data_IF_229886100506
#
_entry.id   IF_229886100506
#
_cell.length_a   1.000
_cell.length_b   1.000
_cell.length_c   1.000
_cell.angle_alpha   90.00
_cell.angle_beta   90.00
_cell.angle_gamma   90.00
#
_symmetry.space_group_name_H-M   'P 1'
#
loop_
_entity.id
_entity.type
_entity.pdbx_description
1 polymer ?
#
# COMPACT_ATOMS: atom_id res chain seq x y z
N UNK A 1 -6.23 1.21 -8.67
CA UNK A 1 -6.47 1.84 -7.49
C UNK A 1 -5.45 2.60 -6.58
N UNK A 2 -5.53 3.62 -5.35
CA UNK A 2 -4.29 3.81 -5.07
C UNK A 2 -4.67 3.77 -3.61
N UNK A 3 -4.28 2.41 -2.81
CA UNK A 3 -4.11 2.78 -1.27
C UNK A 3 -3.96 3.87 -0.54
N UNK A 4 -4.41 4.35 0.61
CA UNK A 4 -3.84 4.92 0.82
C UNK A 4 -4.08 5.81 2.41
N UNK A 5 -3.02 5.14 3.24
CA UNK A 5 -3.16 5.49 4.63
C UNK A 5 -3.14 6.27 5.34
N UNK A 6 -3.64 6.82 6.83
CA UNK A 6 -4.33 7.41 7.81
C UNK A 6 -2.94 8.03 8.75
N UNK A 7 -2.11 9.38 8.61
CA UNK A 7 -1.09 9.37 9.81
C UNK A 7 -1.84 10.71 10.50
N UNK A 8 -1.28 10.64 11.60
CA UNK A 8 -1.77 11.66 12.40
C UNK A 8 -0.90 13.50 11.97
N UNK A 9 -1.33 14.39 13.20
CA UNK A 9 -0.48 15.53 12.78
C UNK A 9 0.72 15.31 13.42
N UNK A 10 0.98 14.21 14.03
CA UNK A 10 3.10 14.10 14.58
C UNK A 10 3.31 13.34 13.32
N UNK A 11 2.71 12.69 12.49
CA UNK A 11 3.26 11.39 11.53
C UNK A 11 3.12 10.29 11.51
N UNK A 12 2.79 9.82 13.14
CA UNK A 12 2.14 8.26 13.77
C UNK A 12 1.15 7.94 12.33
N UNK A 13 1.00 6.27 12.59
CA UNK A 13 -0.31 5.97 11.93
C UNK A 13 -1.33 6.37 12.79
N UNK A 14 -2.31 6.63 12.63
CA UNK A 14 -3.60 6.74 13.05
C UNK A 14 -4.28 5.34 13.60
N UNK A 15 -4.81 5.44 14.58
CA UNK A 15 -5.16 4.00 15.50
C UNK A 15 -6.04 3.18 14.35
N UNK A 16 -7.01 3.87 13.83
CA UNK A 16 -7.93 3.43 12.87
C UNK A 16 -7.08 2.96 11.39
N UNK A 17 -6.44 3.19 10.93
CA UNK A 17 -5.55 3.09 9.95
C UNK A 17 -5.33 1.63 9.82
N UNK A 18 -5.92 0.96 8.76
CA UNK A 18 -5.61 -0.54 8.46
C UNK A 18 -3.75 -0.38 7.77
N UNK A 19 -2.90 -1.58 7.83
CA UNK A 19 -1.67 -2.18 7.57
C UNK A 19 -1.87 -2.61 6.24
N UNK A 20 -0.80 -2.89 5.55
CA UNK A 20 -1.15 -3.88 4.17
C UNK A 20 0.02 -3.41 3.18
N UNK A 21 0.34 -4.49 2.76
CA UNK A 21 1.07 -4.47 1.43
C UNK A 21 0.91 -3.50 0.13
N UNK A 22 -0.64 -3.35 -0.16
CA UNK A 22 -1.61 -2.29 -0.92
C UNK A 22 -1.28 -1.35 -1.02
N UNK A 23 -1.03 -0.30 0.41
CA UNK A 23 -0.92 1.41 0.77
C UNK A 23 -0.21 1.54 -0.49
N UNK A 24 -0.33 2.51 -0.70
CA UNK A 24 1.18 3.35 -1.95
C UNK A 24 1.12 4.34 -1.23
N UNK A 25 0.81 5.47 -0.26
CA UNK A 25 1.04 6.59 0.16
C UNK A 25 0.44 6.94 1.37
N UNK A 26 1.08 7.97 2.32
CA UNK A 26 -0.38 8.03 3.23
C UNK A 26 -0.78 9.62 3.68
N UNK A 27 -1.69 10.03 3.97
CA UNK A 27 -2.17 10.94 4.25
C UNK A 27 -2.54 11.79 5.64
N UNK A 28 -2.23 12.85 6.17
CA UNK A 28 -2.51 13.38 7.39
C UNK A 28 -4.32 13.07 7.83
N UNK A 29 -4.70 12.87 8.65
CA UNK A 29 -5.53 12.48 9.13
C UNK A 29 -6.11 13.00 10.79
N UNK A 30 -7.11 12.86 11.33
CA UNK A 30 -7.22 12.68 12.99
C UNK A 30 -6.83 11.23 13.40
N UNK A 31 -6.38 12.19 14.79
CA UNK A 31 -5.46 10.85 15.40
C UNK A 31 -4.79 11.02 16.86
N UNK A 32 -4.04 12.16 16.50
CA UNK A 32 -3.40 13.05 17.58
C UNK A 32 -4.07 14.08 18.04
N UNK A 33 -3.34 15.21 18.25
CA UNK A 33 -3.91 16.57 18.96
C UNK A 33 -5.07 17.20 17.94
N UNK A 34 -4.70 17.58 16.66
CA UNK A 34 -5.77 17.75 15.93
C UNK A 34 -6.08 17.15 14.37
N UNK A 35 -7.31 17.48 13.83
CA UNK A 35 -8.12 16.76 13.53
C UNK A 35 -8.04 17.93 11.76
N UNK A 36 -8.79 17.57 10.49
CA UNK A 36 -8.86 18.25 9.34
C UNK A 36 -9.92 19.11 9.51
N UNK A 37 -9.60 20.07 9.22
CA UNK A 37 -10.78 21.24 8.90
C UNK A 37 -11.37 21.37 7.79
N UNK A 38 -12.83 20.98 7.46
CA UNK A 38 -13.73 20.71 6.57
C UNK A 38 -14.43 21.73 6.51
N UNK A 39 -15.52 21.83 5.56
CA UNK A 39 -16.82 22.53 5.45
C UNK A 39 -17.92 21.63 6.05
N UNK A 40 -18.84 22.44 6.69
CA UNK A 40 -19.85 21.40 7.93
C UNK A 40 -21.93 22.33 7.07
N UNK A 41 -22.55 21.15 7.45
CA UNK A 41 -23.72 21.78 7.31
C UNK A 41 -23.99 23.19 8.09
N UNK A 42 -24.80 24.34 7.23
CA UNK A 42 -24.45 25.43 8.10
C UNK A 42 -25.76 25.20 8.97
N UNK A 43 -25.49 25.86 10.09
CA UNK A 43 -26.26 25.97 11.45
C UNK A 43 -25.90 24.88 12.30
N UNK A 44 -27.00 24.32 12.93
CA UNK A 44 -27.37 23.60 13.57
C UNK A 44 -27.35 22.07 13.09
N UNK A 45 -27.44 21.67 12.01
CA UNK A 45 -27.71 20.56 11.02
C UNK A 45 -26.77 19.41 10.81
N UNK A 46 -25.29 19.95 11.39
CA UNK A 46 -24.11 19.56 10.94
C UNK A 46 -23.87 18.74 11.94
N UNK A 47 -22.61 18.16 11.64
CA UNK A 47 -21.77 17.93 13.11
C UNK A 47 -21.05 19.02 14.13
N UNK A 48 -21.17 20.06 13.53
CA UNK A 48 -21.00 20.66 14.71
C UNK A 48 -21.62 22.43 14.66
N UNK A 49 -22.38 23.05 15.46
CA UNK A 49 -23.00 24.42 15.45
C UNK A 49 -22.73 25.59 14.80
N UNK A 50 -21.28 25.32 14.03
CA UNK A 50 -20.38 26.39 12.99
C UNK A 50 -20.44 25.89 11.59
N UNK A 51 -20.77 26.62 10.58
CA UNK A 51 -19.94 26.29 8.95
C UNK A 51 -19.15 25.09 8.74
N UNK A 52 -18.37 25.18 9.97
CA UNK A 52 -17.22 24.52 10.15
C UNK A 52 -16.46 23.28 10.85
N UNK A 53 -16.02 22.27 10.41
CA UNK A 53 -15.72 21.10 11.48
C UNK A 53 -14.09 21.47 11.39
N UNK A 54 -13.39 21.08 12.77
CA UNK A 54 -12.31 21.16 12.48
C UNK A 54 -12.17 19.63 12.92
N UNK A 55 -12.91 18.84 13.40
CA UNK A 55 -12.28 17.73 13.81
C UNK A 55 -12.78 15.71 12.53
N UNK A 56 -12.45 16.38 11.18
CA UNK A 56 -13.10 15.58 10.44
C UNK A 56 -11.52 14.42 10.44
N UNK A 57 -11.83 13.18 10.24
CA UNK A 57 -10.86 12.59 10.43
C UNK A 57 -11.28 11.02 9.34
N UNK A 58 -10.60 10.13 9.97
CA UNK A 58 -10.33 8.68 9.43
C UNK A 58 -9.77 8.72 7.89
N UNK A 59 -9.72 7.29 7.43
CA UNK A 59 -9.30 7.17 5.78
C UNK A 59 -9.83 7.95 4.66
N UNK A 60 -11.09 8.59 5.21
CA UNK A 60 -12.01 9.07 4.37
C UNK A 60 -11.71 10.30 4.56
N UNK A 61 -10.60 10.88 5.36
CA UNK A 61 -10.55 12.40 5.00
C UNK A 61 -8.79 12.28 4.81
N UNK A 62 -7.82 11.27 4.79
CA UNK A 62 -6.42 10.81 4.22
C UNK A 62 -6.80 11.21 2.83
N UNK A 63 -7.53 10.45 2.11
CA UNK A 63 -7.58 9.86 0.80
C UNK A 63 -7.86 10.93 -0.04
N UNK A 64 -9.19 11.77 0.28
CA UNK A 64 -9.43 13.27 -0.88
C UNK A 64 -8.47 13.90 -0.43
N UNK A 65 -6.88 13.91 0.46
CA UNK A 65 -6.11 14.86 0.70
C UNK A 65 -5.38 14.41 -0.51
N UNK A 66 -5.12 13.57 -0.91
CA UNK A 66 -4.17 12.88 -1.60
C UNK A 66 -4.81 13.00 -3.03
N UNK A 67 -6.16 12.78 -3.44
CA UNK A 67 -6.97 13.41 -4.42
C UNK A 67 -6.86 14.75 -4.74
N UNK A 68 -6.84 16.13 -4.10
CA UNK A 68 -6.26 17.08 -3.76
C UNK A 68 -5.11 16.93 -4.50
N UNK A 69 -4.04 16.55 -3.81
CA UNK A 69 -2.54 16.54 -4.55
C UNK A 69 -2.63 15.91 -6.37
N UNK A 70 -3.41 14.99 -6.34
CA UNK A 70 -3.46 14.15 -7.79
C UNK A 70 -3.95 15.15 -8.78
N UNK A 71 -5.02 15.91 -8.51
CA UNK A 71 -5.63 17.50 -8.91
C UNK A 71 -4.63 18.44 -9.24
N UNK A 72 -3.86 18.75 -8.66
CA UNK A 72 -2.52 19.39 -8.88
C UNK A 72 -1.60 19.21 -9.92
N UNK A 73 -1.21 17.91 -9.49
CA UNK A 73 -0.31 17.16 -10.60
C UNK A 73 -0.69 17.03 -12.16
N UNK A 74 -1.95 17.32 -12.08
CA UNK A 74 -3.00 16.76 -13.38
C UNK A 74 -3.16 18.12 -13.75
N UNK A 75 -3.19 19.36 -13.08
CA UNK A 75 -2.98 20.57 -13.54
C UNK A 75 -1.95 21.38 -13.89
N UNK A 76 -0.69 20.89 -13.39
CA UNK A 76 0.29 21.38 -13.36
C UNK A 76 0.90 20.18 -15.10
N UNK A 77 0.63 19.02 -15.59
CA UNK A 77 0.72 18.31 -16.23
C UNK A 77 -0.34 17.22 -16.55
N UNK A 78 -1.32 18.14 -17.52
CA UNK A 78 -2.65 17.59 -18.08
C UNK A 78 -2.47 15.61 -18.88
N UNK A 79 -0.88 16.02 -19.79
CA UNK A 79 -0.62 14.61 -20.21
C UNK A 79 -0.39 13.42 -19.36
N UNK A 80 -0.45 13.38 -17.72
CA UNK A 80 -0.11 12.30 -17.11
C UNK A 80 -1.30 10.76 -17.04
N UNK A 81 -1.09 9.83 -17.00
CA UNK A 81 -2.04 9.18 -17.33
C UNK A 81 -1.75 8.27 -15.10
N UNK A 82 -3.03 7.72 -15.43
CA UNK A 82 -3.37 7.29 -13.84
C UNK A 82 -1.88 6.45 -12.99
N UNK A 83 -1.04 5.59 -13.84
CA UNK A 83 0.35 5.18 -13.75
C UNK A 83 1.16 5.99 -13.34
N UNK A 84 1.25 7.22 -14.39
CA UNK A 84 1.88 8.20 -14.10
C UNK A 84 1.94 9.18 -13.10
N UNK A 85 1.07 9.36 -12.45
CA UNK A 85 0.22 9.69 -11.05
C UNK A 85 0.77 9.07 -9.93
N UNK A 86 0.68 7.36 -10.16
CA UNK A 86 1.00 6.95 -8.91
C UNK A 86 2.88 6.43 -8.92
N UNK A 87 3.31 6.55 -10.08
CA UNK A 87 4.77 6.71 -9.92
C UNK A 87 5.35 7.98 -9.40
N UNK A 88 4.75 9.36 -9.99
CA UNK A 88 5.05 10.70 -9.23
C UNK A 88 4.46 10.68 -7.80
N UNK A 89 3.77 9.61 -7.22
CA UNK A 89 3.54 9.97 -5.94
C UNK A 89 4.64 9.22 -5.41
N UNK A 90 5.15 8.19 -5.95
CA UNK A 90 5.89 7.08 -4.90
C UNK A 90 7.04 7.74 -5.12
N UNK A 91 7.55 8.38 -5.78
CA UNK A 91 9.00 9.41 -5.72
C UNK A 91 8.64 10.50 -4.87
N UNK A 92 7.54 11.11 -4.94
CA UNK A 92 7.78 12.45 -4.24
C UNK A 92 7.12 11.84 -2.97
N UNK A 93 7.09 10.73 -2.21
CA UNK A 93 6.75 10.46 -0.43
C UNK A 93 7.83 10.86 0.06
N UNK A 94 7.66 10.88 1.04
CA UNK A 94 8.13 11.36 2.10
C UNK A 94 8.30 10.35 3.48
N UNK A 95 9.25 9.78 4.11
CA UNK A 95 9.65 8.57 5.35
C UNK A 95 8.99 10.21 6.48
N UNK A 96 7.98 9.56 7.13
CA UNK A 96 7.27 10.18 8.30
C UNK A 96 7.53 8.92 9.11
N UNK A 97 7.33 9.53 10.67
CA UNK A 97 7.78 8.37 11.41
C UNK A 97 9.43 7.80 11.26
N UNK A 98 10.35 8.23 11.08
CA UNK A 98 11.22 7.70 10.80
C UNK A 98 11.65 6.68 12.31
N UNK A 99 11.49 6.10 13.19
CA UNK A 99 11.67 5.33 14.30
C UNK A 99 10.83 4.65 13.90
N UNK A 100 9.72 4.25 13.37
CA UNK A 100 9.36 3.17 13.02
C UNK A 100 9.91 2.17 12.75
N UNK A 101 9.67 0.45 13.20
CA UNK A 101 10.92 -0.16 13.07
C UNK A 101 10.40 -1.13 11.60
N UNK A 102 9.27 -0.59 10.92
CA UNK A 102 8.85 -1.36 10.01
C UNK A 102 9.33 -0.69 8.25
N UNK A 103 10.22 0.43 8.66
CA UNK A 103 10.72 0.52 7.28
C UNK A 103 11.95 -0.34 6.87
N UNK A 104 11.96 -0.47 5.81
CA UNK A 104 12.84 -0.87 4.78
C UNK A 104 12.77 -0.10 3.79
N UNK A 105 14.37 -0.70 2.79
CA UNK A 105 14.58 -0.13 1.19
C UNK A 105 14.09 -1.13 0.83
N UNK A 106 13.65 -1.22 -0.46
CA UNK A 106 13.12 -2.09 -1.58
C UNK A 106 14.38 -2.45 -2.12
N UNK A 107 14.20 -3.20 -3.60
CA UNK A 107 15.34 -3.63 -4.27
C UNK A 107 15.64 -2.44 -5.51
N UNK A 108 14.95 -1.54 -5.30
CA UNK A 108 15.02 -0.54 -5.85
C UNK A 108 15.18 1.22 -5.82
N UNK A 109 15.56 1.46 -4.04
CA UNK A 109 16.59 1.76 -3.70
C UNK A 109 14.85 2.88 -2.99
N UNK A 110 13.54 2.48 -2.77
CA UNK A 110 12.39 2.95 -2.54
C UNK A 110 12.26 2.82 -0.80
N UNK A 111 11.92 3.72 -0.02
CA UNK A 111 11.60 3.72 1.66
C UNK A 111 10.47 2.95 1.52
N UNK A 112 9.80 1.41 2.17
CA UNK A 112 8.35 0.91 1.89
C UNK A 112 8.37 0.58 3.38
N UNK A 113 7.27 0.64 4.00
CA UNK A 113 6.29 0.16 5.49
C UNK A 113 4.67 -0.26 5.01
N UNK A 114 4.40 -1.24 5.84
CA UNK A 114 3.26 -1.46 5.59
C UNK A 114 1.89 -0.75 6.37
N UNK A 115 2.59 0.43 7.16
CA UNK A 115 1.37 0.90 7.68
C UNK A 115 1.46 2.53 7.02
N UNK A 116 2.56 2.83 6.12
CA UNK A 116 2.83 3.81 5.32
C UNK A 116 2.79 3.73 3.99
N UNK A 117 2.85 2.96 2.98
CA UNK A 117 3.25 2.90 1.33
C UNK A 117 5.00 3.23 2.01
N UNK A 118 4.42 3.74 0.56
CA UNK A 118 6.13 4.69 0.50
C UNK A 118 6.09 5.97 1.07
N UNK A 119 5.25 6.19 1.94
CA UNK A 119 5.51 7.35 2.83
C UNK A 119 4.75 8.50 3.03
N UNK A 120 4.44 9.93 3.23
CA UNK A 120 3.69 10.74 3.17
C UNK A 120 3.71 11.61 2.30
N UNK A 121 2.68 11.68 1.70
CA UNK A 121 2.36 12.78 0.18
C UNK A 121 3.05 14.13 0.92
N UNK A 122 4.03 14.65 -0.28
CA UNK A 122 4.69 15.99 -0.76
C UNK A 122 4.36 16.29 -1.69
N UNK A 123 2.96 17.46 -1.43
CA UNK A 123 2.04 18.11 -2.95
C UNK A 123 2.79 18.97 -3.09
N UNK A 124 4.42 19.51 -2.96
CA UNK A 124 5.15 20.55 -3.73
C UNK A 124 6.08 19.77 -4.47
N UNK A 125 6.57 18.77 -3.75
CA UNK A 125 7.52 17.89 -4.53
C UNK A 125 6.81 16.95 -6.28
N UNK A 126 5.50 16.11 -4.99
CA UNK A 126 4.88 15.71 -6.47
C UNK A 126 4.14 16.79 -7.63
N UNK A 127 3.84 18.27 -7.43
CA UNK A 127 4.04 19.15 -8.36
C UNK A 127 4.90 19.04 -9.31
N UNK A 128 6.32 19.19 -8.34
CA UNK A 128 7.48 20.01 -9.17
C UNK A 128 7.95 18.60 -9.97
N UNK A 129 7.92 17.43 -9.78
CA UNK A 129 8.30 16.01 -10.77
C UNK A 129 7.35 16.08 -11.72
N UNK A 130 6.09 16.52 -11.73
CA UNK A 130 4.55 16.21 -12.73
C UNK A 130 5.22 16.87 -13.94
N UNK A 131 5.34 18.06 -13.25
CA UNK A 131 5.82 19.28 -13.99
C UNK A 131 6.53 18.80 -15.49
N UNK A 132 7.37 18.34 -15.19
CA UNK A 132 8.65 17.57 -15.84
C UNK A 132 8.40 15.75 -16.08
N UNK A 133 7.46 15.45 -15.69
CA UNK A 133 7.49 13.69 -15.96
C UNK A 133 7.18 13.72 -17.25
N UNK A 134 7.58 12.54 -17.66
CA UNK A 134 8.01 11.61 -19.18
C UNK A 134 6.91 10.54 -18.82
N UNK A 135 5.84 10.66 -19.44
CA UNK A 135 5.18 8.95 -19.10
C UNK A 135 5.67 7.89 -19.19
N UNK A 136 5.13 6.91 -18.41
CA UNK A 136 5.96 5.58 -18.51
C UNK A 136 5.66 4.83 -19.80
N UNK A 137 6.19 3.87 -20.28
CA UNK A 137 5.85 2.66 -21.59
C UNK A 137 4.42 1.82 -21.05
N UNK A 138 4.20 1.66 -21.85
CA UNK A 138 2.45 0.77 -22.28
C UNK A 138 2.96 -0.44 -20.75
N UNK A 139 1.97 -0.76 -20.03
CA UNK A 139 1.66 -1.19 -19.26
C UNK A 139 2.17 -2.84 -20.01
N UNK A 140 3.21 -3.84 -19.56
CA UNK A 140 3.30 -5.35 -19.65
C UNK A 140 2.36 -6.16 -18.21
N UNK A 141 1.86 -7.12 -18.73
CA UNK A 141 1.35 -8.29 -17.33
C UNK A 141 2.00 -9.50 -17.55
N UNK A 142 2.66 -10.36 -16.67
CA UNK A 142 3.31 -11.37 -16.65
C UNK A 142 2.31 -11.87 -15.83
N UNK A 143 2.28 -13.14 -15.88
CA UNK A 143 1.59 -14.19 -15.13
C UNK A 143 2.05 -15.64 -15.23
N UNK A 144 2.12 -16.09 -13.97
CA UNK A 144 2.55 -17.76 -14.14
C UNK A 144 0.82 -18.68 -13.84
N UNK A 145 1.42 -20.16 -14.45
CA UNK A 145 0.26 -20.79 -14.70
C UNK A 145 0.01 -20.94 -12.64
N UNK A 146 -1.13 -21.73 -12.69
CA UNK A 146 -1.30 -22.48 -11.57
C UNK A 146 -0.41 -22.96 -10.69
N UNK A 147 0.20 -23.02 -9.53
CA UNK A 147 0.57 -24.20 -8.96
C UNK A 147 0.33 -24.70 -7.53
N UNK A 148 -0.02 -26.08 -7.87
CA UNK A 148 -0.64 -27.04 -7.05
C UNK A 148 0.42 -27.55 -6.27
N UNK A 149 0.51 -26.76 -4.82
CA UNK A 149 1.84 -27.52 -3.96
C UNK A 149 1.17 -28.39 -3.02
N UNK A 150 -0.03 -28.68 -2.94
CA UNK A 150 -0.77 -30.02 -2.13
C UNK A 150 -0.09 -30.64 -1.17
N UNK A 151 0.39 -29.58 -0.03
CA UNK A 151 1.55 -29.69 0.92
C UNK A 151 0.30 -29.31 2.56
N UNK A 152 0.38 -29.57 3.27
CA UNK A 152 -0.01 -29.09 4.98
C UNK A 152 1.02 -28.13 5.24
N UNK A 153 0.34 -26.73 5.46
CA UNK A 153 0.84 -26.16 6.70
C UNK A 153 0.93 -26.49 7.63
N UNK A 154 2.26 -26.28 7.94
CA UNK A 154 2.81 -26.91 9.91
C UNK A 154 1.88 -25.84 10.63
N UNK A 155 1.27 -26.76 11.41
CA UNK A 155 1.10 -25.92 12.58
C UNK A 155 2.09 -25.17 13.71
N UNK A 156 1.99 -23.56 14.01
CA UNK A 156 2.45 -23.52 15.34
C UNK A 156 4.06 -23.63 14.75
N UNK A 157 4.99 -23.25 13.62
CA UNK A 157 6.29 -23.72 13.42
C UNK A 157 7.01 -22.40 12.97
N UNK A 158 7.88 -21.92 13.44
CA UNK A 158 8.84 -20.99 12.62
C UNK A 158 9.23 -21.14 11.32
N UNK A 159 9.11 -22.34 10.71
CA UNK A 159 9.38 -22.25 9.63
C UNK A 159 7.84 -23.29 8.81
N UNK A 160 7.04 -22.16 8.14
CA UNK A 160 6.09 -22.36 7.18
C UNK A 160 6.45 -23.12 6.17
N UNK A 161 5.12 -23.18 5.29
CA UNK A 161 5.52 -23.68 3.80
C UNK A 161 5.91 -22.53 3.12
N UNK A 162 7.01 -23.12 2.33
CA UNK A 162 6.96 -22.00 0.85
C UNK A 162 7.40 -22.58 -0.72
N UNK A 163 6.96 -21.87 -1.11
CA UNK A 163 6.94 -22.19 -2.83
C UNK A 163 7.74 -20.99 -3.42
N UNK A 164 8.18 -21.13 -4.55
CA UNK A 164 8.64 -20.34 -5.38
C UNK A 164 8.35 -20.52 -6.80
N UNK A 165 8.77 -19.28 -7.50
CA UNK A 165 8.16 -19.06 -9.18
C UNK A 165 9.38 -18.13 -9.55
N UNK A 166 10.01 -18.55 -10.66
CA UNK A 166 10.86 -18.16 -11.81
C UNK A 166 10.30 -17.14 -12.02
N UNK A 167 10.75 -15.88 -12.73
CA UNK A 167 9.95 -15.13 -13.39
C UNK A 167 11.53 -14.52 -14.06
N UNK A 168 10.71 -13.88 -15.61
CA UNK A 168 11.73 -14.37 -16.65
C UNK A 168 11.25 -13.16 -17.55
N UNK A 169 10.65 -11.71 -17.17
CA UNK A 169 9.90 -11.11 -18.09
C UNK A 169 10.62 -9.58 -18.33
N UNK A 170 11.27 -9.65 -17.69
CA UNK A 170 12.08 -7.92 -17.96
C UNK A 170 11.80 -6.89 -18.23
N UNK A 171 10.69 -6.97 -16.50
CA UNK A 171 9.82 -5.91 -16.22
C UNK A 171 10.21 -4.99 -14.94
N UNK A 172 9.56 -3.66 -15.23
CA UNK A 172 10.03 -3.32 -13.80
C UNK A 172 8.83 -3.02 -12.73
N UNK A 173 8.63 -3.53 -11.93
CA UNK A 173 7.39 -4.02 -11.16
C UNK A 173 7.00 -2.52 -10.46
N UNK A 174 5.51 -2.39 -10.57
CA UNK A 174 4.35 -1.44 -10.21
C UNK A 174 3.40 -1.92 -9.03
N UNK A 175 3.10 -3.68 -9.14
CA UNK A 175 1.86 -4.18 -8.69
C UNK A 175 2.45 -5.69 -8.74
N UNK A 176 2.27 -6.18 -7.74
CA UNK A 176 2.14 -7.63 -7.81
C UNK A 176 0.86 -8.71 -6.85
N UNK A 177 0.35 -9.12 -8.17
CA UNK A 177 -1.19 -9.76 -7.51
C UNK A 177 -0.44 -11.13 -7.01
N UNK A 178 -0.97 -12.01 -5.73
CA UNK A 178 -0.65 -13.36 -5.55
C UNK A 178 -2.34 -13.93 -5.34
N UNK A 179 -2.74 -14.70 -6.18
CA UNK A 179 -4.01 -15.66 -6.04
C UNK A 179 -4.01 -16.76 -5.40
N UNK A 180 -4.32 -16.77 -4.33
CA UNK A 180 -4.39 -17.63 -3.12
C UNK A 180 -5.31 -18.30 -3.17
N UNK A 181 -5.37 -19.53 -2.97
CA UNK A 181 -6.01 -20.70 -2.09
C UNK A 181 -5.69 -21.54 -1.17
N UNK A 182 -6.21 -22.05 -0.04
CA UNK A 182 -5.37 -22.53 1.07
C UNK A 182 -6.89 -23.25 1.79
N UNK A 183 -6.77 -24.46 1.76
CA UNK A 183 -8.26 -24.95 3.14
C UNK A 183 -7.65 -25.05 4.47
N UNK A 184 -8.03 -23.98 5.38
CA UNK A 184 -7.96 -24.05 6.76
C UNK A 184 -8.88 -23.62 7.67
N UNK A 185 -9.39 -24.00 8.59
CA UNK A 185 -10.43 -23.95 9.77
C UNK A 185 -10.27 -22.62 10.20
N UNK A 186 -9.41 -22.17 10.18
CA UNK A 186 -9.30 -20.15 10.62
C UNK A 186 -8.30 -19.60 9.75
N UNK A 187 -8.96 -19.35 8.81
CA UNK A 187 -7.59 -18.46 7.68
C UNK A 187 -7.06 -17.17 8.77
N UNK A 188 -7.68 -16.62 9.70
CA UNK A 188 -6.68 -15.86 10.38
C UNK A 188 -5.28 -15.99 11.12
N UNK A 189 -6.05 -17.19 10.95
CA UNK A 189 -3.87 -17.62 12.20
C UNK A 189 -3.33 -17.69 10.86
N UNK A 190 -3.48 -17.59 9.70
CA UNK A 190 -2.17 -17.86 8.56
C UNK A 190 -1.34 -16.35 8.78
N UNK A 191 -0.24 -16.32 8.33
CA UNK A 191 0.51 -15.34 8.20
C UNK A 191 1.02 -15.78 6.61
N UNK A 192 0.63 -14.91 5.75
CA UNK A 192 1.56 -14.66 4.08
C UNK A 192 2.15 -13.65 3.72
N UNK A 193 3.44 -13.97 3.46
CA UNK A 193 4.53 -13.40 3.21
C UNK A 193 5.44 -13.43 1.52
N UNK A 194 5.48 -12.42 0.52
CA UNK A 194 5.84 -12.39 -0.63
C UNK A 194 7.21 -12.12 0.06
N UNK A 195 8.24 -12.43 -0.98
CA UNK A 195 9.70 -12.12 -0.82
C UNK A 195 10.13 -11.84 -2.75
N UNK A 196 10.34 -10.71 -3.06
CA UNK A 196 10.76 -10.75 -4.18
C UNK A 196 12.09 -10.74 -4.31
N UNK A 197 13.14 -11.70 -5.65
CA UNK A 197 14.21 -11.75 -6.04
C UNK A 197 15.39 -10.75 -5.17
N UNK A 198 14.92 -9.76 -5.40
CA UNK A 198 15.69 -8.39 -4.38
C UNK A 198 15.55 -8.80 -2.52
N UNK A 199 14.38 -9.33 -2.36
CA UNK A 199 15.06 -9.75 -0.86
C UNK A 199 14.31 -9.16 0.19
N UNK A 200 13.27 -8.08 -0.72
CA UNK A 200 11.99 -7.20 -0.28
C UNK A 200 11.35 -8.23 0.16
N UNK A 201 10.45 -7.70 1.67
CA UNK A 201 9.77 -8.85 2.00
C UNK A 201 7.70 -7.48 1.93
N UNK A 202 7.16 -8.33 1.56
CA UNK A 202 5.41 -8.03 1.38
C UNK A 202 4.48 -9.04 2.34
N UNK A 203 4.05 -8.45 3.55
CA UNK A 203 3.38 -9.52 4.06
C UNK A 203 1.87 -8.97 3.78
N UNK A 204 1.64 -9.97 3.23
CA UNK A 204 0.21 -10.11 1.97
C UNK A 204 -1.03 -10.47 3.55
N UNK A 205 -0.97 -11.09 4.16
CA UNK A 205 -2.03 -11.40 5.16
C UNK A 205 -0.78 -11.66 6.12
N UNK A 206 -1.56 -10.74 7.61
CA UNK A 206 -1.41 -11.27 9.24
C UNK A 206 -2.28 -11.61 9.59
N UNK A 207 -1.65 -12.35 11.07
CA UNK A 207 -2.34 -12.97 12.00
C UNK A 207 -3.57 -12.14 12.77
N UNK A 208 -5.07 -11.92 12.59
CA UNK A 208 -6.09 -11.88 12.95
C UNK A 208 -6.94 -12.67 13.30
N UNK A 209 -7.89 -11.85 14.51
CA UNK A 209 -9.28 -12.47 14.56
C UNK A 209 -10.21 -12.57 13.45
N UNK A 210 -9.84 -13.65 12.61
CA UNK A 210 -11.24 -14.22 11.62
C UNK A 210 -11.15 -15.97 11.78
N UNK A 211 -11.98 -16.45 12.36
CA UNK A 211 -12.48 -17.73 12.31
C UNK A 211 -13.09 -18.51 11.16
N UNK A 212 -12.95 -17.48 9.77
CA UNK A 212 -13.44 -18.03 8.80
C UNK A 212 -12.57 -19.01 8.31
N UNK A 213 -13.09 -20.15 7.59
CA UNK A 213 -12.21 -21.24 7.27
C UNK A 213 -11.79 -20.60 5.76
N UNK A 214 -10.53 -21.22 4.82
CA UNK A 214 -10.51 -21.04 3.90
C UNK A 214 -9.78 -20.17 2.86
N UNK A 215 -9.00 -19.78 2.28
CA UNK A 215 -9.19 -18.92 0.73
C UNK A 215 -9.72 -19.43 0.04
N UNK A 216 -10.19 -18.49 -0.72
CA UNK A 216 -10.47 -19.21 -1.94
C UNK A 216 -10.70 -18.10 -2.92
N UNK A 217 -9.63 -18.79 -3.87
CA UNK A 217 -9.13 -17.51 -5.09
C UNK A 217 -8.87 -16.07 -4.15
N UNK A 218 -8.54 -16.03 -3.24
CA UNK A 218 -8.46 -14.86 -2.60
C UNK A 218 -6.85 -14.22 -3.32
N UNK A 219 -7.38 -12.68 -3.79
CA UNK A 219 -6.23 -12.13 -4.52
C UNK A 219 -5.51 -10.89 -3.62
N UNK A 220 -4.37 -11.42 -3.31
CA UNK A 220 -3.45 -10.48 -2.54
C UNK A 220 -3.08 -9.27 -3.25
N UNK A 221 -2.71 -8.04 -3.30
CA UNK A 221 -2.07 -7.07 -4.27
C UNK A 221 -1.31 -6.08 -3.01
N UNK A 222 0.57 -6.18 -3.58
CA UNK A 222 1.64 -5.58 -3.01
C UNK A 222 2.00 -4.83 -4.36
N UNK A 223 1.69 -3.51 -3.38
CA UNK A 223 3.11 -2.08 -4.17
C UNK A 223 4.23 -1.76 -3.50
N UNK A 224 4.60 -2.54 -2.85
CA UNK A 224 6.20 -2.32 -2.01
C UNK A 224 7.63 -2.62 -2.93
N UNK A 225 7.26 -3.54 -3.80
CA UNK A 225 8.29 -3.73 -4.84
C UNK A 225 8.22 -3.11 -6.00
N UNK A 226 7.94 -2.19 -5.83
CA UNK A 226 8.09 -0.70 -6.38
C UNK A 226 8.87 -0.27 -7.45
N UNK A 227 9.52 -0.46 -8.67
CA UNK A 227 10.57 0.01 -9.74
C UNK A 227 11.48 -1.22 -9.63
N UNK A 228 11.00 -2.12 -8.73
CA UNK A 228 11.87 -3.30 -8.48
C UNK A 228 12.25 -4.47 -10.04
N UNK A 229 13.54 -4.90 -10.47
CA UNK A 229 13.02 -6.17 -11.50
C UNK A 229 12.19 -7.07 -10.91
N UNK A 230 11.63 -7.19 -11.94
CA UNK A 230 10.70 -8.94 -11.96
C UNK A 230 11.35 -10.08 -12.15
N UNK A 231 12.58 -10.08 -12.54
CA UNK A 231 13.06 -11.06 -13.00
C UNK A 231 14.05 -12.10 -11.78
N UNK A 232 13.60 -13.06 -11.50
CA UNK A 232 14.99 -13.93 -10.89
C UNK A 232 13.22 -14.95 -10.20
N UNK A 233 13.72 -15.49 -8.68
CA UNK A 233 13.09 -16.25 -7.57
C UNK A 233 12.19 -15.39 -6.89
N UNK A 234 10.69 -15.50 -6.92
CA UNK A 234 10.07 -14.69 -5.75
C UNK A 234 9.61 -15.76 -4.99
N UNK A 235 9.49 -15.73 -3.70
CA UNK A 235 9.37 -16.79 -2.71
C UNK A 235 8.14 -16.41 -1.83
N UNK A 236 6.91 -17.29 -1.70
CA UNK A 236 5.74 -17.13 -1.24
C UNK A 236 6.14 -18.29 0.59
N UNK A 237 5.90 -17.10 1.39
CA UNK A 237 5.87 -18.35 2.36
C UNK A 237 4.73 -17.85 3.41
N UNK A 238 3.82 -19.53 4.06
CA UNK A 238 2.98 -19.39 4.33
C UNK A 238 2.73 -20.62 6.12
N UNK A 239 2.89 -19.39 7.22
CA UNK A 239 3.04 -19.67 8.18
C UNK A 239 1.60 -19.82 9.51
#
# INVERSE_FOLDING_TARGET
TIGVAAITDYGDQAWYSEDGANLLVAAHSRGGSQGITTADIRGSGGYTSSDINNNFGGTSSATPLVSGVIALMLDANPALTYRDVQHVLVHSARTNDATDGDWTTNGAGHDVNHKYGHGAIDAGLAVHIARNWTNVNQEYNWSSSEIDVSQSIPDNTANGLTDTVNVDAGLLVESVEVRFDADHTARGDLEITLTSPDGTKSRLAEQHNDNNNNFNEWVFTSVLHWDESSDGVWTLEVN
#
